data_IF_365948570368
#
_entry.id   IF_365948570368
#
_cell.length_a   1.000
_cell.length_b   1.000
_cell.length_c   1.000
_cell.angle_alpha   90.00
_cell.angle_beta   90.00
_cell.angle_gamma   90.00
#
_symmetry.space_group_name_H-M   'P 1'
#
loop_
_entity.id
_entity.type
_entity.pdbx_description
1 polymer ?
#
# COMPACT_ATOMS: atom_id res chain seq x y z
N UNK A 1 -37.23 -37.93 -6.47
CA UNK A 1 -37.37 -36.74 -5.73
C UNK A 1 -35.67 -36.37 -5.90
N UNK A 2 -35.06 -36.07 -6.73
CA UNK A 2 -33.71 -35.13 -6.55
C UNK A 2 -33.51 -33.71 -7.10
N UNK A 3 -34.61 -33.18 -7.82
CA UNK A 3 -34.44 -32.47 -8.62
C UNK A 3 -34.59 -30.99 -8.54
N UNK A 4 -35.24 -30.56 -7.34
CA UNK A 4 -35.81 -28.89 -6.52
C UNK A 4 -34.50 -28.98 -5.55
N UNK A 5 -33.76 -29.64 -4.72
CA UNK A 5 -33.08 -29.26 -4.01
C UNK A 5 -31.46 -28.71 -4.89
N UNK A 6 -31.24 -29.42 -5.98
CA UNK A 6 -29.97 -29.61 -6.84
C UNK A 6 -29.91 -28.08 -7.03
N UNK A 7 -31.49 -27.54 -7.73
CA UNK A 7 -31.71 -26.21 -8.41
C UNK A 7 -31.38 -25.44 -7.82
N UNK A 8 -31.78 -25.67 -6.53
CA UNK A 8 -31.58 -23.95 -5.33
C UNK A 8 -30.09 -24.31 -5.19
N UNK A 9 -29.81 -25.19 -4.89
CA UNK A 9 -28.49 -25.15 -4.34
C UNK A 9 -27.31 -24.58 -5.56
N UNK A 10 -27.81 -24.66 -6.99
CA UNK A 10 -26.97 -24.28 -7.80
C UNK A 10 -26.96 -22.70 -8.39
N UNK A 11 -28.53 -22.61 -7.78
CA UNK A 11 -28.82 -20.98 -7.74
C UNK A 11 -28.05 -20.24 -6.97
N UNK A 12 -28.06 -20.74 -5.69
CA UNK A 12 -27.13 -20.04 -4.33
C UNK A 12 -25.71 -19.75 -4.89
N UNK A 13 -25.01 -20.92 -5.37
CA UNK A 13 -24.02 -20.55 -5.82
C UNK A 13 -23.50 -19.68 -6.56
N UNK A 14 -24.21 -19.73 -7.58
CA UNK A 14 -24.12 -18.76 -8.73
C UNK A 14 -24.38 -17.20 -8.13
N UNK A 15 -25.50 -17.09 -6.98
CA UNK A 15 -25.76 -15.98 -7.11
C UNK A 15 -24.11 -15.60 -5.69
N UNK A 16 -23.73 -16.80 -4.76
CA UNK A 16 -22.64 -16.49 -4.36
C UNK A 16 -21.34 -16.12 -5.88
N UNK A 17 -20.86 -16.72 -5.83
CA UNK A 17 -20.24 -16.65 -7.30
C UNK A 17 -20.55 -15.10 -7.89
N UNK A 18 -21.50 -14.44 -8.27
CA UNK A 18 -22.17 -13.14 -8.53
C UNK A 18 -21.47 -12.39 -7.71
N UNK A 19 -21.91 -12.03 -6.60
CA UNK A 19 -21.74 -11.37 -5.38
C UNK A 19 -20.10 -11.17 -5.17
N UNK A 20 -19.42 -12.51 -5.41
CA UNK A 20 -17.37 -12.30 -5.29
C UNK A 20 -17.04 -11.65 -6.38
N UNK A 21 -17.95 -11.75 -7.72
CA UNK A 21 -16.98 -11.11 -9.22
C UNK A 21 -17.41 -9.95 -9.19
N UNK A 22 -18.33 -9.55 -8.53
CA UNK A 22 -19.02 -8.08 -8.30
C UNK A 22 -18.05 -7.20 -7.30
N UNK A 23 -18.02 -8.04 -5.83
CA UNK A 23 -16.93 -7.39 -5.24
C UNK A 23 -15.57 -7.24 -5.71
N UNK A 24 -15.05 -8.13 -6.64
CA UNK A 24 -13.47 -7.59 -6.67
C UNK A 24 -13.67 -7.09 -7.92
N UNK A 25 -14.49 -7.03 -9.03
CA UNK A 25 -14.16 -5.81 -9.80
C UNK A 25 -14.49 -4.06 -8.71
N UNK A 26 -15.34 -3.78 -7.74
CA UNK A 26 -15.39 -3.18 -7.29
C UNK A 26 -14.33 -2.46 -6.71
N UNK A 27 -13.60 -3.67 -5.89
CA UNK A 27 -12.44 -3.31 -4.86
C UNK A 27 -10.99 -3.00 -5.92
N UNK A 28 -11.29 -3.94 -7.35
CA UNK A 28 -10.01 -2.99 -8.08
C UNK A 28 -10.29 -1.73 -8.41
N UNK A 29 -11.54 -0.99 -9.41
CA UNK A 29 -11.69 0.08 -9.40
C UNK A 29 -11.50 0.84 -8.10
N UNK A 30 -11.56 0.53 -6.95
CA UNK A 30 -11.20 1.08 -5.44
C UNK A 30 -9.79 1.46 -5.55
N UNK A 31 -8.84 0.64 -6.22
CA UNK A 31 -7.55 0.34 -6.13
C UNK A 31 -7.24 1.55 -7.48
N UNK A 32 -7.48 1.18 -8.60
CA UNK A 32 -7.05 2.40 -9.31
C UNK A 32 -7.50 3.19 -9.08
N UNK A 33 -8.74 4.00 -7.95
CA UNK A 33 -9.01 5.09 -7.90
C UNK A 33 -7.79 5.98 -6.81
N UNK A 34 -7.39 5.22 -5.77
CA UNK A 34 -6.29 5.68 -5.12
C UNK A 34 -5.06 5.16 -5.91
N UNK A 35 -4.80 4.93 -6.55
CA UNK A 35 -3.72 5.04 -7.89
C UNK A 35 -3.68 6.24 -8.32
N UNK A 36 -4.71 6.87 -8.73
CA UNK A 36 -5.30 8.27 -9.39
C UNK A 36 -4.69 8.91 -8.42
N UNK A 37 -4.96 9.36 -7.30
CA UNK A 37 -4.48 10.02 -5.81
C UNK A 37 -3.29 10.53 -6.16
N UNK A 38 -2.50 8.89 -6.10
CA UNK A 38 -0.90 9.14 -5.83
C UNK A 38 -0.27 9.64 -7.49
N UNK A 39 -0.84 9.27 -8.58
CA UNK A 39 -0.33 9.98 -9.65
C UNK A 39 -0.37 11.37 -10.14
N UNK A 40 -1.23 12.32 -9.26
CA UNK A 40 -1.80 13.41 -9.61
C UNK A 40 -1.31 14.10 -8.79
N UNK A 41 -0.83 13.62 -7.37
CA UNK A 41 0.36 14.18 -6.32
C UNK A 41 1.70 14.78 -6.96
N UNK A 42 2.18 16.51 -6.65
CA UNK A 42 3.56 16.68 -6.56
C UNK A 42 4.29 15.49 -5.84
N UNK A 43 5.58 15.23 -6.73
CA UNK A 43 6.40 14.20 -5.90
C UNK A 43 6.51 15.25 -4.65
N UNK A 44 6.79 14.71 -3.39
CA UNK A 44 6.79 14.66 -1.70
C UNK A 44 8.53 14.91 -1.56
N UNK A 45 8.97 16.46 -0.70
CA UNK A 45 10.57 16.27 -1.10
C UNK A 45 10.41 15.10 0.50
N UNK A 46 11.53 14.68 0.20
CA UNK A 46 12.64 13.90 1.54
C UNK A 46 12.71 15.28 2.11
N UNK A 47 11.75 15.05 3.58
CA UNK A 47 12.27 16.00 4.94
C UNK A 47 12.64 15.49 5.76
N UNK A 48 13.02 14.25 6.08
CA UNK A 48 13.94 13.58 6.94
C UNK A 48 14.61 12.15 6.58
N UNK A 49 15.82 12.26 7.15
CA UNK A 49 15.98 10.79 6.59
C UNK A 49 16.42 10.22 7.95
N UNK A 50 16.02 9.02 8.72
CA UNK A 50 16.43 8.36 9.65
C UNK A 50 17.57 6.83 9.28
N UNK A 51 18.49 6.64 10.29
CA UNK A 51 18.64 5.14 10.24
C UNK A 51 19.00 4.20 11.42
N UNK A 52 17.90 3.29 11.67
CA UNK A 52 18.15 2.79 12.93
C UNK A 52 18.38 1.13 12.33
N UNK A 53 19.70 0.67 12.64
CA UNK A 53 20.36 -0.68 12.55
C UNK A 53 20.96 -0.50 11.27
N UNK A 54 20.21 -1.43 10.42
CA UNK A 54 20.61 -1.69 8.84
C UNK A 54 19.41 -1.15 7.77
N UNK A 55 17.88 -0.02 8.99
CA UNK A 55 17.41 -0.02 8.43
C UNK A 55 17.48 1.86 8.01
N UNK A 56 17.11 2.41 6.52
CA UNK A 56 16.80 3.62 6.31
C UNK A 56 15.72 3.81 6.11
N UNK A 57 14.95 5.01 7.03
CA UNK A 57 13.92 5.42 6.58
C UNK A 57 13.66 6.91 5.66
N UNK A 58 12.74 7.17 4.98
CA UNK A 58 12.81 8.41 4.34
C UNK A 58 11.26 9.08 4.26
N UNK A 59 10.56 9.93 5.26
CA UNK A 59 9.47 10.60 5.50
C UNK A 59 9.38 11.65 4.49
N UNK A 60 8.46 11.64 3.48
CA UNK A 60 7.88 12.45 2.74
C UNK A 60 6.90 13.57 2.94
N UNK A 61 6.87 14.78 2.48
CA UNK A 61 5.51 15.12 3.08
C UNK A 61 5.34 16.92 2.06
N UNK A 62 4.51 17.11 1.48
CA UNK A 62 4.07 18.26 0.74
C UNK A 62 4.63 19.86 1.38
N UNK A 63 5.66 20.40 0.52
CA UNK A 63 6.30 21.50 1.09
C UNK A 63 5.23 22.43 1.45
N UNK A 64 4.64 22.54 0.74
CA UNK A 64 3.77 24.10 1.07
C UNK A 64 2.64 23.76 2.22
N UNK A 65 2.15 22.70 2.41
CA UNK A 65 1.07 22.17 3.18
C UNK A 65 1.68 21.51 4.57
N UNK A 66 2.45 21.15 4.26
CA UNK A 66 2.94 19.92 5.66
C UNK A 66 2.56 18.54 5.86
N UNK A 67 2.18 18.75 4.58
CA UNK A 67 1.15 17.03 4.93
C UNK A 67 2.16 16.29 4.89
N UNK A 68 1.68 14.82 5.64
CA UNK A 68 2.70 13.84 5.15
C UNK A 68 2.02 12.79 4.18
N UNK A 69 3.17 12.74 3.38
CA UNK A 69 2.23 11.97 2.10
C UNK A 69 3.08 10.49 2.12
N UNK A 70 4.36 10.28 2.11
CA UNK A 70 5.00 9.02 1.90
C UNK A 70 5.93 8.48 2.87
N UNK A 71 5.97 7.21 3.38
CA UNK A 71 7.13 6.74 4.03
C UNK A 71 7.93 5.52 2.77
N UNK A 72 9.39 5.91 2.93
CA UNK A 72 10.32 4.78 2.13
C UNK A 72 11.12 4.16 3.28
N UNK A 73 10.67 2.66 3.60
CA UNK A 73 11.53 2.03 4.03
C UNK A 73 12.81 0.91 3.30
N UNK A 74 14.23 1.27 3.78
CA UNK A 74 15.31 0.19 3.09
C UNK A 74 15.45 -0.77 3.99
N UNK A 75 14.94 -1.86 4.09
CA UNK A 75 15.35 -3.17 5.00
C UNK A 75 16.67 -3.37 4.61
N UNK A 76 17.41 -4.02 5.30
CA UNK A 76 18.51 -4.40 4.87
C UNK A 76 18.97 -4.86 3.56
N UNK A 77 19.41 -3.84 3.09
CA UNK A 77 20.01 -2.93 1.38
C UNK A 77 20.68 -4.26 0.89
N UNK A 78 21.71 -5.05 2.01
CA UNK A 78 22.54 -5.85 1.73
C UNK A 78 21.87 -7.55 1.08
N UNK A 79 20.70 -7.59 2.07
CA UNK A 79 19.97 -9.21 2.22
C UNK A 79 19.17 -9.20 1.43
N UNK A 80 18.10 -8.27 1.68
CA UNK A 80 16.26 -8.52 1.19
C UNK A 80 16.33 -7.85 0.16
N UNK A 81 16.83 -6.69 -0.15
CA UNK A 81 17.18 -5.71 -1.01
C UNK A 81 14.98 -5.17 -1.54
N UNK A 82 14.53 -5.78 -0.46
CA UNK A 82 13.58 -4.87 -0.36
C UNK A 82 13.22 -3.50 -0.19
N UNK A 83 12.21 -2.57 -0.41
CA UNK A 83 12.08 -1.22 -0.26
C UNK A 83 10.53 -1.48 -0.04
N UNK A 84 9.94 -0.84 1.21
CA UNK A 84 8.64 -0.50 1.59
C UNK A 84 8.17 0.85 1.29
N UNK A 85 7.14 0.86 0.34
CA UNK A 85 6.75 2.42 0.34
C UNK A 85 5.42 2.06 0.63
N UNK A 86 4.95 3.30 1.66
CA UNK A 86 4.17 3.34 2.47
C UNK A 86 3.08 4.78 1.91
N UNK A 87 1.89 5.04 1.62
CA UNK A 87 1.24 6.29 0.99
C UNK A 87 0.27 6.42 1.76
N UNK A 88 0.04 7.67 2.33
CA UNK A 88 -0.86 8.39 2.86
C UNK A 88 -1.81 9.44 2.34
N UNK A 89 -2.70 9.50 2.56
CA UNK A 89 -3.91 10.53 2.04
C UNK A 89 -4.90 10.89 3.31
N UNK A 90 -4.95 12.06 3.35
CA UNK A 90 -5.85 12.54 4.24
C UNK A 90 -5.98 11.79 5.81
N UNK A 91 -4.93 11.57 6.11
CA UNK A 91 -4.31 11.29 7.98
C UNK A 91 -4.39 9.63 7.53
N UNK A 92 -4.77 9.10 6.43
CA UNK A 92 -5.13 7.14 6.38
C UNK A 92 -3.30 6.43 5.73
N UNK A 93 -3.50 5.38 5.80
CA UNK A 93 -2.59 4.87 4.94
C UNK A 93 -3.71 4.32 3.63
N UNK A 94 -3.49 4.96 2.45
CA UNK A 94 -3.47 4.06 1.35
C UNK A 94 -3.13 2.78 0.72
N UNK A 95 -2.27 2.92 0.17
CA UNK A 95 -1.60 1.99 -0.28
C UNK A 95 -0.16 2.06 0.10
N UNK A 96 0.37 0.23 0.50
CA UNK A 96 1.64 0.04 0.88
C UNK A 96 2.26 -0.99 -0.88
N UNK A 97 3.36 -0.12 -1.23
CA UNK A 97 4.33 -0.84 -2.36
C UNK A 97 5.77 -1.77 -1.66
N UNK A 98 5.87 -2.90 -2.25
CA UNK A 98 6.63 -3.89 -2.07
C UNK A 98 6.99 -3.69 -3.46
N UNK A 99 9.11 -3.62 -3.43
CA UNK A 99 9.78 -3.25 -4.23
C UNK A 99 10.55 -4.12 -4.30
N UNK A 100 11.48 -5.35 -5.00
CA UNK A 100 11.99 -6.05 -4.55
C UNK A 100 13.16 -5.87 -5.78
N UNK A 101 14.19 -5.75 -5.75
CA UNK A 101 14.92 -4.82 -5.90
C UNK A 101 16.56 -6.20 -6.89
N UNK A 102 15.64 -6.11 -8.03
CA UNK A 102 16.56 -7.66 -8.72
C UNK A 102 17.12 -7.24 -10.02
N UNK A 103 18.33 -6.51 -9.31
CA UNK A 103 19.44 -6.21 -10.12
C UNK A 103 19.24 -4.75 -10.93
N UNK A 104 19.40 -4.87 -12.36
CA UNK A 104 19.79 -4.07 -13.19
C UNK A 104 18.18 -3.11 -14.05
N UNK A 105 17.28 -4.43 -13.95
CA UNK A 105 15.72 -4.17 -14.17
C UNK A 105 15.00 -3.40 -14.09
N UNK A 106 14.32 -2.37 -14.23
CA UNK A 106 12.89 -2.02 -14.37
C UNK A 106 11.99 -1.76 -12.32
N UNK A 107 12.09 -0.95 -11.93
CA UNK A 107 11.51 -1.41 -10.35
C UNK A 107 10.39 -1.50 -11.11
N UNK A 108 9.54 -2.70 -10.86
CA UNK A 108 8.07 -3.05 -10.93
C UNK A 108 7.32 -3.46 -9.59
N UNK A 109 6.22 -2.97 -9.43
CA UNK A 109 5.69 -3.35 -7.43
C UNK A 109 5.53 -5.07 -7.91
N UNK A 110 6.56 -5.43 -6.47
CA UNK A 110 6.40 -6.70 -6.27
C UNK A 110 4.99 -7.15 -5.99
N UNK A 111 4.55 -6.52 -4.79
CA UNK A 111 3.32 -6.77 -3.97
C UNK A 111 2.24 -4.78 -3.87
N UNK A 112 1.47 -5.01 -4.14
CA UNK A 112 0.78 -3.28 -3.65
C UNK A 112 -0.51 -3.99 -2.99
N UNK A 113 -0.39 -3.96 -2.00
CA UNK A 113 -1.50 -3.56 -0.99
C UNK A 113 -2.85 -1.76 -0.96
N UNK A 114 -3.78 -2.00 -0.91
CA UNK A 114 -4.59 -1.03 -1.04
C UNK A 114 -5.76 -1.10 -0.02
N UNK A 115 -5.52 -0.06 0.94
CA UNK A 115 -6.33 -0.34 2.19
C UNK A 115 -7.74 1.36 2.16
N UNK A 116 -8.37 1.06 2.38
CA UNK A 116 -9.61 2.32 3.09
C UNK A 116 -9.83 1.83 4.41
N UNK A 117 -9.79 3.46 5.16
CA UNK A 117 -10.45 3.05 6.63
C UNK A 117 -9.85 2.25 7.74
N UNK A 118 -8.58 1.64 7.42
CA UNK A 118 -7.52 0.24 7.53
C UNK A 118 -7.64 -0.48 7.93
N UNK A 119 -8.39 -1.09 6.35
CA UNK A 119 -9.02 -2.22 6.09
C UNK A 119 -8.27 -2.60 4.64
N UNK A 120 -7.47 -3.97 4.62
CA UNK A 120 -7.12 -4.15 3.08
C UNK A 120 -8.38 -4.20 2.37
N UNK A 121 -8.51 -3.89 1.00
CA UNK A 121 -9.36 -3.68 0.49
C UNK A 121 -9.11 -4.39 -1.21
N UNK A 122 -7.88 -4.74 -1.54
CA UNK A 122 -7.24 -4.73 -2.73
C UNK A 122 -5.87 -4.98 -2.38
N UNK A 123 -5.02 -6.52 -2.87
CA UNK A 123 -3.63 -6.97 -3.39
C UNK A 123 -3.70 -7.33 -4.50
N UNK A 124 -2.35 -6.80 -5.35
CA UNK A 124 -1.86 -7.22 -6.31
C UNK A 124 -0.29 -7.67 -6.30
N UNK A 125 -0.16 -8.78 -6.92
CA UNK A 125 1.14 -9.46 -6.64
C UNK A 125 1.78 -9.58 -7.99
N UNK A 126 3.00 -9.60 -7.92
CA UNK A 126 3.85 -9.57 -9.02
C UNK A 126 5.47 -10.44 -8.70
N UNK A 127 5.33 -11.57 -8.47
CA UNK A 127 6.21 -12.39 -8.66
C UNK A 127 7.10 -12.68 -7.26
N UNK A 128 6.58 -12.08 -6.12
CA UNK A 128 6.34 -12.12 -4.77
C UNK A 128 5.29 -12.12 -3.91
N UNK A 129 5.62 -13.95 -3.07
CA UNK A 129 4.67 -14.30 -2.52
C UNK A 129 4.86 -12.86 -1.07
N UNK A 130 4.17 -12.61 -0.68
CA UNK A 130 4.49 -11.80 0.76
C UNK A 130 2.51 -11.87 1.27
N UNK A 131 2.10 -12.22 2.56
CA UNK A 131 1.08 -11.95 3.21
C UNK A 131 0.79 -11.70 3.98
N UNK A 132 2.21 -11.05 5.16
CA UNK A 132 2.05 -10.06 6.30
C UNK A 132 1.58 -8.77 6.50
N UNK A 133 -0.21 -8.66 5.83
CA UNK A 133 -0.79 -7.70 5.98
C UNK A 133 -0.87 -7.07 7.41
N UNK A 134 -0.99 -7.80 8.59
CA UNK A 134 -0.95 -7.10 9.54
C UNK A 134 0.45 -6.56 10.16
N UNK A 135 1.30 -6.83 9.88
CA UNK A 135 2.97 -5.77 9.66
C UNK A 135 2.57 -4.91 8.72
N UNK A 136 2.40 -4.86 7.88
CA UNK A 136 2.62 -3.59 6.92
C UNK A 136 1.64 -2.76 7.54
N UNK A 137 -0.08 -2.81 7.59
CA UNK A 137 -0.90 -2.22 8.82
C UNK A 137 -0.14 -1.29 9.82
N UNK A 138 0.37 -2.41 10.87
CA UNK A 138 1.11 -1.42 11.93
C UNK A 138 1.96 -0.79 11.50
N UNK A 139 2.85 -1.30 10.61
CA UNK A 139 3.93 -0.58 10.36
C UNK A 139 3.62 0.87 9.98
N UNK A 140 2.55 1.14 9.16
CA UNK A 140 1.96 2.27 8.13
C UNK A 140 1.09 3.25 9.73
N UNK A 141 0.53 2.47 10.41
CA UNK A 141 -0.14 2.94 11.47
C UNK A 141 1.11 3.90 12.71
N UNK A 142 2.15 2.83 12.91
CA UNK A 142 3.10 3.80 13.70
C UNK A 142 3.90 4.79 12.94
N UNK A 143 3.60 4.91 11.53
CA UNK A 143 4.50 6.00 10.86
C UNK A 143 3.39 8.04 10.81
N UNK A 144 2.20 7.33 10.82
CA UNK A 144 1.07 8.44 11.04
C UNK A 144 1.14 9.02 12.31
N UNK A 145 1.60 8.33 13.54
CA UNK A 145 0.91 8.82 14.67
C UNK A 145 2.64 9.74 15.00
N UNK A 146 3.49 9.08 14.39
CA UNK A 146 4.56 9.83 14.37
C UNK A 146 5.01 10.95 13.27
N UNK A 147 3.95 10.98 12.58
CA UNK A 147 4.33 11.97 11.15
C UNK A 147 4.32 13.39 11.77
N UNK A 148 3.97 13.96 12.99
CA UNK A 148 3.87 15.67 13.24
C UNK A 148 5.27 15.70 13.90
N UNK A 149 5.81 15.17 14.69
CA UNK A 149 7.03 14.68 15.79
C UNK A 149 8.53 14.81 14.23
N UNK A 150 8.16 14.47 13.22
CA UNK A 150 8.93 13.70 12.10
C UNK A 150 9.54 15.18 11.46
N UNK A 151 8.03 15.64 11.16
CA UNK A 151 8.33 16.82 10.53
C UNK A 151 9.31 17.98 10.57
N UNK A 152 9.88 18.24 9.35
CA UNK A 152 10.90 19.13 9.12
C UNK A 152 10.63 20.11 7.77
N UNK A 153 10.94 21.25 7.97
CA UNK A 153 10.40 22.14 6.80
C UNK A 153 11.65 21.92 6.16
N UNK A 154 11.23 21.69 4.30
CA UNK A 154 12.67 21.29 3.44
C UNK A 154 13.13 22.51 3.40
N UNK A 155 14.55 22.48 3.99
CA UNK A 155 15.36 23.51 3.48
C UNK A 155 15.82 23.53 2.25
N UNK A 156 15.22 24.80 1.41
CA UNK A 156 14.93 25.51 -0.06
C UNK A 156 17.02 25.92 0.19
N UNK A 157 18.06 25.39 -0.52
CA UNK A 157 18.93 26.15 -0.38
C UNK A 157 19.27 26.39 -2.62
#
# INVERSE_FOLDING_TARGET
MKTRTDKFKTFLLLLLLLNFKASNSQDSLRARAIDKIFEARPHGVDSRRDITGDTITFYMYQPKTGDFLQVIEYWNLRKTKISYVYYFDSGELKRVVLWKANGMFKKVPSVSFYFDQNKLIHKETNGLDFDDISFILNRGNMFLSKASERYKEPKFK
#
